data_IF_531796792928
#
_entry.id   IF_531796792928
#
_cell.length_a   1.000
_cell.length_b   1.000
_cell.length_c   1.000
_cell.angle_alpha   90.00
_cell.angle_beta   90.00
_cell.angle_gamma   90.00
#
_symmetry.space_group_name_H-M   'P 1'
#
loop_
_entity.id
_entity.type
_entity.pdbx_description
1 polymer ?
#
# COMPACT_ATOMS: atom_id res chain seq x y z
N UNK A 1 -1.43 2.94 19.93
CA UNK A 1 0.00 4.15 20.47
C UNK A 1 0.00 5.19 19.46
N UNK A 2 0.40 5.99 19.54
CA UNK A 2 0.14 7.20 19.16
C UNK A 2 1.49 8.02 18.75
N UNK A 3 2.09 8.16 17.69
CA UNK A 3 3.56 8.64 16.97
C UNK A 3 3.34 10.17 16.63
N UNK A 4 4.82 11.30 17.43
CA UNK A 4 4.68 12.25 17.13
C UNK A 4 5.48 11.83 15.63
N UNK A 5 4.82 12.87 14.68
CA UNK A 5 5.05 13.52 13.13
C UNK A 5 5.11 14.88 13.09
N UNK A 6 6.34 15.05 12.04
CA UNK A 6 7.16 16.19 12.12
C UNK A 6 6.46 16.76 10.55
N UNK A 7 5.48 17.56 10.08
CA UNK A 7 5.21 17.78 8.84
C UNK A 7 5.94 18.56 7.77
N UNK A 8 7.78 19.02 8.58
CA UNK A 8 8.81 19.52 8.01
C UNK A 8 9.67 18.61 8.42
N UNK A 9 11.28 19.30 8.37
CA UNK A 9 12.28 18.50 9.02
C UNK A 9 12.57 18.21 9.92
N UNK A 10 13.14 17.32 10.79
CA UNK A 10 13.77 16.88 11.78
C UNK A 10 15.09 17.28 11.82
N UNK A 11 15.50 18.35 12.52
CA UNK A 11 16.71 18.75 12.65
C UNK A 11 17.30 18.49 14.35
N UNK A 12 18.53 18.01 14.56
CA UNK A 12 19.53 17.77 15.39
C UNK A 12 19.70 19.49 16.16
N UNK A 13 19.51 19.47 16.96
CA UNK A 13 19.53 20.61 18.04
C UNK A 13 20.40 20.19 19.06
N UNK A 14 22.00 19.83 19.09
CA UNK A 14 22.25 19.00 20.00
C UNK A 14 22.14 17.75 20.25
N UNK A 15 21.67 17.38 21.23
CA UNK A 15 21.19 15.91 21.14
C UNK A 15 19.83 15.71 21.50
N UNK A 16 18.82 16.76 21.27
CA UNK A 16 17.73 16.87 21.23
C UNK A 16 17.12 16.87 19.85
N UNK A 17 16.21 16.06 19.39
CA UNK A 17 15.81 16.51 17.64
C UNK A 17 14.92 17.29 17.75
N UNK A 18 14.45 18.44 16.85
CA UNK A 18 13.60 19.89 16.88
C UNK A 18 13.32 19.45 15.22
N UNK A 19 11.86 19.40 15.65
CA UNK A 19 11.05 19.19 14.78
C UNK A 19 10.91 21.07 13.41
N UNK A 20 11.65 21.69 12.77
CA UNK A 20 11.31 22.76 12.35
C UNK A 20 10.00 22.45 10.82
N UNK A 21 8.62 22.17 11.40
CA UNK A 21 7.53 22.75 11.43
C UNK A 21 6.89 22.71 12.36
N UNK A 22 5.29 21.82 11.70
CA UNK A 22 3.74 21.33 12.45
C UNK A 22 4.43 20.01 13.19
N UNK A 23 4.45 20.00 14.70
CA UNK A 23 4.20 18.86 15.64
C UNK A 23 3.22 18.52 15.23
N UNK A 24 2.38 17.01 14.68
CA UNK A 24 1.11 16.62 15.00
C UNK A 24 1.15 14.93 15.59
N UNK A 25 0.05 15.04 16.14
CA UNK A 25 0.42 13.51 16.73
C UNK A 25 -0.64 12.61 16.03
N UNK A 26 0.12 11.23 14.81
CA UNK A 26 -0.70 10.30 14.16
C UNK A 26 -0.95 9.29 14.88
N UNK A 27 -2.03 8.51 14.48
CA UNK A 27 -2.61 7.10 15.63
C UNK A 27 -1.52 6.01 14.53
N UNK A 28 -0.91 5.16 15.49
CA UNK A 28 -0.42 4.08 14.26
C UNK A 28 -1.07 3.26 13.34
N UNK A 29 -2.52 3.11 13.23
CA UNK A 29 -3.02 2.71 12.44
C UNK A 29 -3.31 3.83 11.06
N UNK A 30 -2.87 5.02 11.29
CA UNK A 30 -2.80 5.57 9.97
C UNK A 30 -1.13 5.66 9.60
N UNK A 31 -0.72 5.27 10.02
CA UNK A 31 1.17 4.97 9.58
C UNK A 31 1.25 3.74 9.11
N UNK A 32 0.81 2.99 9.65
CA UNK A 32 0.56 1.28 9.87
C UNK A 32 -0.63 1.06 9.38
N UNK A 33 -1.60 1.15 7.37
CA UNK A 33 -2.77 0.64 7.60
C UNK A 33 -2.90 -0.47 7.75
N UNK A 34 -3.42 -1.56 8.35
CA UNK A 34 -3.65 -2.55 8.76
C UNK A 34 -4.17 -2.95 7.22
N UNK A 35 -2.59 -4.41 6.97
CA UNK A 35 -2.83 -4.96 5.30
C UNK A 35 -4.12 -5.56 5.43
N UNK A 36 -4.24 -5.98 4.28
CA UNK A 36 -5.44 -6.78 3.86
C UNK A 36 -5.51 -8.09 4.78
N UNK A 37 -6.93 -8.21 5.18
CA UNK A 37 -7.46 -9.39 5.97
C UNK A 37 -7.11 -10.94 4.77
N UNK A 38 -6.73 -11.94 5.61
CA UNK A 38 -6.30 -12.60 4.71
C UNK A 38 -7.40 -12.98 3.96
N UNK A 39 -9.04 -13.42 4.44
CA UNK A 39 -10.09 -13.64 3.79
C UNK A 39 -10.24 -12.21 2.59
N UNK A 40 -9.63 -11.02 2.55
CA UNK A 40 -10.03 -9.90 1.37
C UNK A 40 -8.89 -9.94 0.68
N UNK A 41 -7.35 -10.79 1.11
CA UNK A 41 -6.51 -10.80 0.06
C UNK A 41 -6.68 -12.66 -0.57
N UNK A 42 -7.32 -13.55 -0.40
CA UNK A 42 -8.01 -14.45 -0.61
C UNK A 42 -8.87 -14.16 -1.94
N UNK A 43 -9.52 -13.08 -1.48
CA UNK A 43 -10.78 -12.82 -2.49
C UNK A 43 -10.65 -12.21 -3.92
N UNK A 44 -9.15 -11.10 -3.53
CA UNK A 44 -8.61 -10.69 -4.59
C UNK A 44 -7.80 -11.22 -5.36
N UNK A 45 -6.79 -12.04 -4.56
CA UNK A 45 -6.40 -13.41 -5.47
C UNK A 45 -6.94 -13.98 -6.11
N UNK A 46 -8.16 -14.59 -5.91
CA UNK A 46 -9.21 -15.26 -6.96
C UNK A 46 -9.60 -14.64 -8.34
N UNK A 47 -10.09 -13.13 -7.92
CA UNK A 47 -10.37 -12.42 -8.90
C UNK A 47 -9.50 -11.95 -10.21
N UNK A 48 -8.45 -11.65 -9.05
CA UNK A 48 -6.50 -11.40 -10.17
C UNK A 48 -6.18 -12.32 -11.37
N UNK A 49 -6.62 -13.95 -10.76
CA UNK A 49 -6.53 -15.17 -11.49
C UNK A 49 -7.54 -15.22 -12.07
N UNK A 50 -8.75 -15.24 -12.09
CA UNK A 50 -9.67 -15.01 -13.33
C UNK A 50 -9.37 -13.98 -14.01
N UNK A 51 -9.12 -13.00 -14.05
CA UNK A 51 -8.77 -11.79 -14.65
C UNK A 51 -7.77 -12.25 -15.58
N UNK A 52 -6.51 -12.43 -15.31
CA UNK A 52 -6.06 -12.82 -15.50
C UNK A 52 -5.86 -13.87 -16.83
N UNK A 53 -6.68 -15.20 -16.45
CA UNK A 53 -6.82 -16.25 -17.29
C UNK A 53 -7.69 -16.57 -18.34
N UNK A 54 -9.06 -14.74 -18.25
CA UNK A 54 -9.85 -14.74 -19.49
C UNK A 54 -9.00 -14.24 -20.23
N UNK A 55 -7.97 -12.86 -19.76
CA UNK A 55 -7.25 -11.81 -20.96
C UNK A 55 -6.27 -12.90 -21.51
N UNK A 56 -5.58 -13.81 -20.65
CA UNK A 56 -4.21 -14.60 -21.79
C UNK A 56 -5.44 -15.93 -22.45
N UNK A 57 -6.07 -16.29 -21.86
CA UNK A 57 -7.12 -16.92 -22.58
C UNK A 57 -7.61 -16.40 -23.54
N UNK A 58 -7.93 -14.91 -23.69
CA UNK A 58 -8.12 -14.59 -25.00
C UNK A 58 -7.35 -14.18 -26.00
N UNK A 59 -6.08 -13.57 -25.51
CA UNK A 59 -4.86 -13.73 -26.22
C UNK A 59 -4.39 -14.79 -27.47
N UNK A 60 -4.53 -16.10 -26.30
CA UNK A 60 -4.08 -17.52 -26.48
C UNK A 60 -4.99 -17.69 -28.09
N UNK A 61 -6.12 -17.80 -27.71
CA UNK A 61 -7.64 -17.91 -28.34
C UNK A 61 -7.23 -17.29 -29.59
N UNK A 62 -7.33 -15.91 -29.30
CA UNK A 62 -6.64 -15.04 -30.65
C UNK A 62 -5.92 -15.54 -31.71
N UNK A 63 -4.42 -15.58 -31.02
CA UNK A 63 -3.40 -16.00 -31.34
C UNK A 63 -3.17 -17.11 -32.70
N UNK A 64 -4.14 -18.61 -31.66
CA UNK A 64 -4.27 -19.55 -32.36
C UNK A 64 -4.97 -19.66 -33.79
N UNK A 65 -6.31 -18.95 -33.49
CA UNK A 65 -7.27 -18.46 -34.89
C UNK A 65 -6.79 -17.56 -35.27
N UNK A 66 -5.81 -16.86 -35.37
CA UNK A 66 -5.16 -15.59 -36.55
C UNK A 66 -6.17 -14.86 -36.67
N UNK A 67 -6.72 -14.08 -35.74
CA UNK A 67 -7.94 -13.20 -35.27
C UNK A 67 -6.88 -12.23 -34.93
#
# INVERSE_FOLDING_TARGET
MNFIVCDGVWESAGQTPVCVGTLSTVALSEISPTGLTAEEHAEIREQALILFAIVFGALVLKKALNL
#
